data_IF_544687363296
#
_entry.id   IF_544687363296
#
_cell.length_a   1.000
_cell.length_b   1.000
_cell.length_c   1.000
_cell.angle_alpha   90.00
_cell.angle_beta   90.00
_cell.angle_gamma   90.00
#
_symmetry.space_group_name_H-M   'P 1'
#
loop_
_entity.id
_entity.type
_entity.pdbx_description
1 polymer ?
#
# COMPACT_ATOMS: atom_id res chain seq x y z
N UNK A 1 -25.50 1.83 4.96
CA UNK A 1 -24.98 0.14 4.85
C UNK A 1 -25.23 -0.81 5.80
N UNK A 2 -26.22 -1.78 5.86
CA UNK A 2 -26.95 -2.19 6.28
C UNK A 2 -25.93 -3.36 6.77
N UNK A 3 -25.65 -3.35 8.22
CA UNK A 3 -24.91 -4.13 8.75
C UNK A 3 -25.01 -5.78 9.87
N UNK A 4 -25.07 -7.18 9.22
CA UNK A 4 -25.27 -8.09 10.48
C UNK A 4 -24.55 -8.37 11.34
N UNK A 5 -24.72 -8.29 12.64
CA UNK A 5 -23.79 -8.84 13.62
C UNK A 5 -24.66 -10.12 14.22
N UNK A 6 -23.87 -11.08 14.14
CA UNK A 6 -23.97 -12.26 15.43
C UNK A 6 -23.44 -12.59 16.54
N UNK A 7 -23.85 -13.17 17.23
CA UNK A 7 -23.30 -13.99 18.09
C UNK A 7 -23.07 -15.44 17.90
N UNK A 8 -22.26 -16.13 17.98
CA UNK A 8 -22.74 -17.76 17.65
C UNK A 8 -21.73 -18.44 18.92
N UNK A 9 -22.80 -19.15 19.57
CA UNK A 9 -21.87 -19.53 20.93
C UNK A 9 -21.97 -21.41 20.75
N UNK A 10 -20.77 -21.81 20.31
CA UNK A 10 -20.34 -22.97 19.91
C UNK A 10 -20.67 -23.91 20.78
N UNK A 11 -20.83 -23.72 21.95
CA UNK A 11 -21.35 -25.21 23.05
C UNK A 11 -22.68 -25.52 22.31
N UNK A 12 -23.59 -24.45 22.46
CA UNK A 12 -25.16 -24.76 22.46
C UNK A 12 -25.64 -24.48 20.47
N UNK A 13 -24.28 -23.99 19.40
CA UNK A 13 -24.99 -23.95 18.39
C UNK A 13 -26.20 -23.37 18.22
N UNK A 14 -25.90 -22.19 18.85
CA UNK A 14 -26.97 -21.06 19.09
C UNK A 14 -26.16 -19.73 18.02
N UNK A 15 -27.43 -19.36 17.39
CA UNK A 15 -26.96 -18.08 16.43
C UNK A 15 -27.49 -16.55 16.99
N UNK A 16 -27.41 -15.73 17.76
CA UNK A 16 -27.88 -14.66 18.22
C UNK A 16 -27.14 -13.79 17.09
N UNK A 17 -28.68 -13.02 16.20
CA UNK A 17 -28.17 -12.21 15.49
C UNK A 17 -28.77 -10.31 15.50
N UNK A 18 -27.97 -9.28 15.21
CA UNK A 18 -29.20 -8.11 14.85
C UNK A 18 -28.93 -7.82 13.66
N UNK A 19 -29.62 -6.97 13.16
CA UNK A 19 -29.27 -6.29 11.51
C UNK A 19 -29.54 -4.36 11.91
N UNK A 20 -28.14 -3.68 11.95
CA UNK A 20 -27.66 -2.44 11.85
C UNK A 20 -28.20 -1.40 11.25
N UNK A 21 -29.02 -0.75 10.44
CA UNK A 21 -28.51 0.45 9.76
C UNK A 21 -27.51 1.69 9.45
N UNK A 22 -27.21 2.41 8.75
CA UNK A 22 -26.51 3.40 8.79
C UNK A 22 -26.31 4.19 10.04
N UNK A 23 -27.85 4.62 10.76
CA UNK A 23 -27.92 4.97 12.09
C UNK A 23 -27.87 4.61 13.26
N UNK A 24 -27.31 3.35 13.16
CA UNK A 24 -26.64 2.45 14.26
C UNK A 24 -27.96 2.04 14.86
N UNK A 25 -28.85 1.80 14.15
CA UNK A 25 -30.32 1.40 15.07
C UNK A 25 -30.55 0.11 14.37
N UNK A 26 -31.02 -0.36 15.77
CA UNK A 26 -31.46 -1.90 15.24
C UNK A 26 -32.69 -2.02 14.53
N UNK A 27 -32.90 -2.83 13.07
CA UNK A 27 -33.35 -2.88 12.38
C UNK A 27 -34.31 -4.01 12.27
N UNK A 28 -33.59 -5.07 12.38
CA UNK A 28 -34.28 -6.77 12.77
C UNK A 28 -32.87 -7.55 13.91
N UNK A 29 -33.61 -8.40 14.62
CA UNK A 29 -33.37 -9.37 15.40
C UNK A 29 -33.27 -10.45 15.55
N UNK A 30 -32.79 -11.18 16.27
CA UNK A 30 -33.28 -12.84 16.40
C UNK A 30 -32.30 -14.13 16.96
N UNK A 31 -32.73 -15.31 17.30
CA UNK A 31 -31.88 -16.47 16.88
C UNK A 31 -32.33 -16.92 16.40
N UNK A 32 -30.83 -18.00 15.97
CA UNK A 32 -31.15 -19.20 14.83
C UNK A 32 -30.52 -19.88 15.56
N UNK A 33 -31.17 -21.36 14.96
CA UNK A 33 -30.49 -22.29 15.38
C UNK A 33 -29.16 -22.92 13.95
N UNK A 34 -29.26 -22.33 13.15
CA UNK A 34 -28.43 -22.75 12.08
C UNK A 34 -28.21 -21.10 11.52
N UNK A 35 -27.30 -21.05 10.74
CA UNK A 35 -26.99 -20.11 9.51
C UNK A 35 -27.73 -19.97 8.28
N UNK A 36 -28.18 -21.17 8.04
CA UNK A 36 -28.88 -21.37 7.09
C UNK A 36 -30.33 -20.53 7.14
N UNK A 37 -30.75 -20.34 8.05
CA UNK A 37 -31.86 -19.31 8.39
C UNK A 37 -32.05 -17.30 8.16
N UNK A 38 -30.33 -17.10 8.22
CA UNK A 38 -29.49 -16.03 7.97
C UNK A 38 -29.35 -15.76 6.35
N UNK A 39 -29.44 -16.91 5.37
CA UNK A 39 -28.96 -16.55 4.42
C UNK A 39 -30.20 -15.64 3.54
N UNK A 40 -31.07 -15.59 3.86
CA UNK A 40 -32.15 -14.62 3.34
C UNK A 40 -32.12 -13.36 3.52
N UNK A 41 -31.14 -13.05 4.29
CA UNK A 41 -31.06 -11.42 4.80
C UNK A 41 -29.95 -10.97 4.11
N UNK A 42 -30.88 -9.66 3.47
CA UNK A 42 -30.15 -8.88 2.48
C UNK A 42 -29.22 -7.92 3.09
N UNK A 43 -27.82 -7.94 3.67
CA UNK A 43 -27.13 -7.27 3.94
C UNK A 43 -25.73 -6.96 3.25
N UNK A 44 -24.95 -5.49 3.72
CA UNK A 44 -24.01 -5.33 3.00
C UNK A 44 -22.43 -6.08 3.75
N UNK A 45 -22.21 -6.17 5.14
CA UNK A 45 -21.56 -6.50 5.68
C UNK A 45 -22.27 -7.24 6.82
N UNK A 46 -21.46 -8.54 7.11
CA UNK A 46 -21.10 -9.49 8.30
C UNK A 46 -20.23 -9.27 9.36
N UNK A 47 -20.54 -9.68 10.25
CA UNK A 47 -19.21 -9.29 11.42
C UNK A 47 -19.88 -10.56 12.28
N UNK A 48 -18.97 -11.53 12.89
CA UNK A 48 -19.39 -12.30 13.38
C UNK A 48 -18.34 -12.19 15.19
N UNK A 49 -19.41 -12.50 15.70
CA UNK A 49 -18.47 -12.76 17.40
C UNK A 49 -19.16 -14.66 17.89
N UNK A 50 -17.69 -14.99 18.43
CA UNK A 50 -17.53 -16.09 18.92
C UNK A 50 -17.46 -16.91 20.23
N UNK A 51 -17.59 -17.37 20.83
CA UNK A 51 -17.30 -17.52 22.34
C UNK A 51 -17.36 -19.50 22.30
N UNK A 52 -16.20 -19.33 22.86
CA UNK A 52 -15.82 -20.95 23.54
C UNK A 52 -14.69 -21.03 24.81
N UNK A 53 -14.96 -21.55 25.70
CA UNK A 53 -13.99 -22.03 26.47
C UNK A 53 -12.67 -22.72 25.93
N UNK A 54 -12.98 -23.38 24.52
CA UNK A 54 -11.59 -23.67 23.98
C UNK A 54 -10.79 -22.88 23.12
N UNK A 55 -11.09 -21.48 23.50
CA UNK A 55 -9.95 -20.88 22.69
C UNK A 55 -9.35 -20.25 23.67
N UNK A 56 -8.28 -19.21 23.49
CA UNK A 56 -6.95 -19.29 24.35
C UNK A 56 -6.46 -17.90 23.67
N UNK A 57 -5.86 -16.81 24.79
CA UNK A 57 -5.62 -15.77 24.15
C UNK A 57 -4.16 -15.74 25.52
N UNK A 58 -2.92 -15.81 24.79
CA UNK A 58 -1.88 -15.40 25.38
C UNK A 58 -1.28 -14.00 25.05
N UNK A 59 -0.46 -13.76 26.21
CA UNK A 59 0.16 -12.50 25.68
C UNK A 59 1.91 -13.05 25.77
N UNK A 60 2.29 -12.95 24.75
CA UNK A 60 3.82 -13.02 24.41
C UNK A 60 5.14 -11.65 24.43
N UNK A 61 5.71 -11.54 25.57
CA UNK A 61 6.88 -10.68 24.94
C UNK A 61 7.57 -11.27 23.34
N UNK A 62 8.07 -9.97 22.72
CA UNK A 62 8.55 -10.21 21.28
C UNK A 62 9.56 -9.47 21.26
N UNK A 63 11.09 -9.43 20.37
CA UNK A 63 12.04 -8.52 20.58
C UNK A 63 11.19 -7.14 19.88
N UNK A 64 11.75 -6.12 19.00
CA UNK A 64 11.56 -5.29 18.39
C UNK A 64 12.40 -5.21 17.00
N UNK A 65 11.48 -6.13 16.08
CA UNK A 65 10.88 -6.46 15.08
C UNK A 65 10.05 -6.31 14.04
N UNK A 66 10.36 -6.51 12.89
CA UNK A 66 8.79 -6.27 11.99
C UNK A 66 7.90 -7.62 12.12
N UNK A 67 6.55 -7.01 11.77
CA UNK A 67 5.60 -7.57 12.48
C UNK A 67 5.46 -9.27 11.31
N UNK A 68 6.44 -9.51 10.57
CA UNK A 68 6.72 -10.66 9.81
C UNK A 68 7.11 -11.34 10.59
N UNK A 69 8.68 -11.01 11.33
CA UNK A 69 9.35 -11.30 11.48
C UNK A 69 8.55 -11.61 12.91
N UNK A 70 7.95 -11.17 13.89
CA UNK A 70 7.07 -11.44 15.09
C UNK A 70 6.46 -12.93 15.01
N UNK A 71 5.45 -12.82 13.60
CA UNK A 71 4.52 -14.10 12.87
C UNK A 71 5.11 -15.42 12.97
N UNK A 72 6.34 -15.10 12.03
CA UNK A 72 7.14 -16.20 11.95
C UNK A 72 8.20 -17.15 13.31
N UNK A 73 8.12 -15.91 14.05
CA UNK A 73 8.70 -16.77 15.68
C UNK A 73 7.56 -16.79 16.57
N UNK A 74 6.39 -16.46 16.70
CA UNK A 74 5.00 -17.33 17.59
C UNK A 74 4.98 -18.88 17.71
N UNK A 75 5.41 -19.44 16.73
CA UNK A 75 4.72 -20.81 16.88
C UNK A 75 5.88 -21.21 17.86
N UNK A 76 6.89 -20.81 17.74
CA UNK A 76 8.34 -21.56 18.55
C UNK A 76 8.30 -21.04 19.81
N UNK A 77 7.35 -19.96 20.12
CA UNK A 77 7.14 -18.92 21.74
C UNK A 77 5.97 -19.88 22.52
N UNK A 78 4.90 -20.35 21.41
CA UNK A 78 3.75 -20.75 22.09
C UNK A 78 3.78 -22.75 21.94
N UNK A 79 5.03 -23.60 21.59
CA UNK A 79 5.40 -25.00 21.47
C UNK A 79 5.24 -24.91 23.32
N UNK A 80 5.85 -24.58 23.67
CA UNK A 80 6.03 -24.89 25.82
C UNK A 80 4.59 -24.47 26.27
N UNK A 81 3.73 -23.97 25.96
CA UNK A 81 2.47 -23.04 26.42
C UNK A 81 1.17 -23.98 25.97
N UNK A 82 1.17 -25.07 25.02
CA UNK A 82 -0.18 -25.74 23.85
C UNK A 82 -0.11 -26.87 24.61
N UNK A 83 -1.36 -27.31 24.86
CA UNK A 83 -1.78 -28.80 24.93
C UNK A 83 -1.56 -29.36 23.16
N UNK A 84 -0.02 -29.79 23.00
CA UNK A 84 -0.47 -30.61 21.59
C UNK A 84 0.50 -29.49 20.55
N UNK A 85 0.74 -29.57 19.02
CA UNK A 85 1.29 -29.37 18.70
C UNK A 85 0.70 -27.54 17.56
N UNK A 86 1.40 -26.76 17.89
CA UNK A 86 0.97 -25.37 17.24
C UNK A 86 0.43 -25.65 16.15
N UNK A 87 1.01 -26.82 14.97
CA UNK A 87 0.48 -26.69 13.73
C UNK A 87 -1.38 -27.17 13.99
N UNK A 88 -1.65 -27.73 14.94
CA UNK A 88 -2.92 -27.52 15.38
C UNK A 88 -3.99 -26.52 15.64
N UNK A 89 -3.33 -25.26 15.88
CA UNK A 89 -4.21 -24.19 15.93
C UNK A 89 -3.73 -23.01 15.18
N UNK A 90 -4.64 -22.12 14.67
CA UNK A 90 -5.03 -20.90 14.04
C UNK A 90 -4.90 -19.78 14.80
N UNK A 91 -3.91 -19.20 14.27
CA UNK A 91 -3.54 -18.03 15.33
C UNK A 91 -4.13 -16.34 14.96
N UNK A 92 -4.04 -15.51 15.27
CA UNK A 92 -4.02 -13.93 14.88
C UNK A 92 -3.32 -13.18 16.01
N UNK A 93 -2.47 -12.36 15.61
CA UNK A 93 -1.60 -11.71 16.77
C UNK A 93 -2.28 -10.46 16.64
N UNK A 94 -2.00 -9.41 17.25
CA UNK A 94 -1.62 -7.80 17.50
C UNK A 94 -0.90 -7.24 17.05
N UNK A 95 -0.64 -6.19 16.91
CA UNK A 95 0.70 -4.85 16.34
C UNK A 95 1.22 -4.96 17.91
N UNK A 96 2.53 -5.37 17.91
CA UNK A 96 3.32 -4.95 19.02
C UNK A 96 2.99 -3.91 20.24
N UNK A 97 2.75 -3.60 21.59
CA UNK A 97 3.05 -2.87 22.00
C UNK A 97 3.70 -2.10 22.54
N UNK A 98 4.11 -0.95 22.96
CA UNK A 98 5.15 -0.06 23.74
C UNK A 98 5.89 -0.88 24.57
N UNK A 99 4.94 -1.79 25.13
CA UNK A 99 5.65 -2.26 26.17
C UNK A 99 6.63 -3.88 25.62
N UNK A 100 6.31 -3.91 24.54
CA UNK A 100 7.31 -4.86 23.99
C UNK A 100 6.76 -6.66 23.62
N UNK A 101 5.33 -6.69 23.95
CA UNK A 101 4.43 -7.82 23.71
C UNK A 101 3.22 -7.79 22.47
N UNK A 102 3.26 -8.69 22.24
CA UNK A 102 1.99 -9.29 20.97
C UNK A 102 0.79 -9.89 22.29
N UNK A 103 0.04 -9.87 21.64
CA UNK A 103 -1.48 -10.82 21.95
C UNK A 103 -1.75 -11.74 21.10
N UNK A 104 -2.01 -12.76 21.40
CA UNK A 104 -2.01 -14.00 20.11
C UNK A 104 -3.51 -14.92 20.40
N UNK A 105 -4.56 -14.55 19.69
CA UNK A 105 -5.47 -15.63 19.89
C UNK A 105 -5.52 -16.99 19.39
N UNK A 106 -5.91 -17.66 19.99
CA UNK A 106 -6.08 -19.03 19.54
C UNK A 106 -6.93 -19.73 19.56
N UNK A 107 -7.51 -20.66 18.10
CA UNK A 107 -8.33 -21.28 17.98
C UNK A 107 -8.01 -22.29 17.66
N UNK A 108 -7.84 -24.04 17.92
CA UNK A 108 -8.03 -24.95 17.44
C UNK A 108 -8.47 -24.98 15.50
N UNK A 109 -7.56 -25.77 14.74
CA UNK A 109 -7.69 -25.96 13.22
C UNK A 109 -9.79 -26.37 13.01
N UNK A 110 -9.50 -27.77 13.89
CA UNK A 110 -10.90 -28.37 13.37
C UNK A 110 -12.25 -27.79 13.85
N UNK A 111 -12.28 -26.26 14.86
CA UNK A 111 -13.25 -25.70 15.19
C UNK A 111 -13.36 -24.40 14.45
N UNK A 112 -11.98 -23.61 13.74
CA UNK A 112 -12.08 -22.46 12.84
C UNK A 112 -12.92 -23.60 11.18
N UNK A 113 -12.28 -24.55 10.92
CA UNK A 113 -12.79 -25.38 9.66
C UNK A 113 -14.58 -25.24 10.31
N UNK A 114 -14.80 -25.96 10.76
CA UNK A 114 -16.36 -26.19 11.41
C UNK A 114 -17.37 -24.93 11.32
N UNK A 115 -16.53 -23.56 11.50
CA UNK A 115 -17.10 -22.70 11.26
C UNK A 115 -17.29 -21.85 10.24
N UNK A 116 -16.21 -22.12 9.72
CA UNK A 116 -16.09 -21.57 8.16
C UNK A 116 -16.72 -22.36 7.22
N UNK A 117 -17.33 -23.83 7.51
CA UNK A 117 -17.78 -24.78 6.75
C UNK A 117 -19.76 -24.53 6.99
N UNK A 118 -19.64 -23.99 7.92
CA UNK A 118 -21.32 -23.73 8.49
C UNK A 118 -21.39 -22.08 7.53
N UNK A 119 -20.59 -21.16 7.45
CA UNK A 119 -20.73 -20.19 6.64
C UNK A 119 -21.20 -20.82 5.12
N UNK A 120 -19.91 -21.42 4.86
CA UNK A 120 -20.09 -21.89 2.84
C UNK A 120 -21.65 -22.68 2.69
N UNK A 121 -22.26 -23.57 3.52
CA UNK A 121 -23.55 -23.97 4.24
C UNK A 121 -24.40 -22.92 3.62
N UNK A 122 -23.95 -22.15 4.77
CA UNK A 122 -25.27 -20.83 4.38
C UNK A 122 -25.21 -19.76 3.53
N UNK A 123 -24.12 -20.21 2.50
CA UNK A 123 -23.25 -18.72 1.55
C UNK A 123 -23.37 -17.41 1.95
N UNK A 124 -23.07 -16.96 3.49
CA UNK A 124 -22.87 -16.31 3.84
C UNK A 124 -21.25 -15.78 4.03
N UNK A 125 -21.27 -14.77 3.13
CA UNK A 125 -19.73 -14.01 3.22
C UNK A 125 -19.92 -13.52 4.70
N UNK A 126 -18.95 -13.84 5.69
CA UNK A 126 -18.45 -13.08 6.96
C UNK A 126 -17.23 -12.10 6.68
N UNK A 127 -17.30 -10.85 7.24
CA UNK A 127 -16.17 -10.10 6.91
C UNK A 127 -15.47 -9.78 7.72
N UNK A 128 -16.19 -10.59 9.37
CA UNK A 128 -14.66 -10.28 10.30
C UNK A 128 -15.55 -11.45 11.01
N UNK A 129 -14.53 -11.72 12.06
CA UNK A 129 -14.87 -12.59 13.05
C UNK A 129 -13.75 -12.70 14.29
N UNK A 130 -14.42 -12.20 15.50
CA UNK A 130 -13.59 -12.16 16.33
C UNK A 130 -13.89 -12.78 17.89
N UNK A 131 -13.25 -12.98 18.59
CA UNK A 131 -13.71 -14.13 19.90
C UNK A 131 -14.33 -12.78 20.90
N UNK A 132 -15.47 -13.23 21.10
CA UNK A 132 -15.81 -12.14 22.26
C UNK A 132 -15.27 -11.52 23.60
N UNK A 133 -14.16 -12.06 24.07
CA UNK A 133 -14.04 -11.95 25.23
C UNK A 133 -12.64 -10.44 24.25
N UNK A 134 -12.22 -10.71 23.10
CA UNK A 134 -11.50 -9.60 22.94
C UNK A 134 -11.77 -8.40 22.03
N UNK A 135 -13.32 -8.77 22.21
CA UNK A 135 -13.97 -7.66 21.27
C UNK A 135 -14.79 -6.34 22.16
N UNK A 136 -14.71 -6.21 23.28
CA UNK A 136 -15.09 -4.99 23.99
C UNK A 136 -14.70 -3.86 23.88
N UNK A 137 -14.50 -2.78 23.36
CA UNK A 137 -14.23 -1.56 23.24
C UNK A 137 -12.78 -1.02 24.17
N UNK A 138 -11.53 -0.68 23.70
CA UNK A 138 -10.82 -0.62 25.01
C UNK A 138 -10.94 0.78 25.33
N UNK A 139 -11.58 0.56 26.95
CA UNK A 139 -11.39 1.37 27.43
C UNK A 139 -10.47 0.57 28.75
N UNK A 140 -9.03 1.44 28.69
CA UNK A 140 -8.11 1.03 29.32
C UNK A 140 -8.14 0.49 31.02
N UNK A 141 -9.36 0.78 31.56
CA UNK A 141 -9.40 0.54 32.91
C UNK A 141 -10.88 0.07 33.28
N UNK A 142 -11.62 -0.40 32.42
CA UNK A 142 -12.88 -0.89 32.93
C UNK A 142 -13.00 -2.73 32.45
N UNK A 143 -13.18 -3.51 33.39
CA UNK A 143 -13.62 -4.76 32.99
C UNK A 143 -14.67 -5.06 32.84
N UNK A 144 -14.81 -5.68 31.73
CA UNK A 144 -16.57 -6.33 31.05
C UNK A 144 -16.24 -7.75 31.32
N UNK A 145 -17.62 -7.82 31.99
CA UNK A 145 -17.84 -9.69 32.84
C UNK A 145 -19.41 -9.92 32.56
N UNK A 146 -19.24 -10.93 31.21
CA UNK A 146 -20.42 -11.49 30.95
C UNK A 146 -20.88 -12.50 31.50
N UNK A 147 -22.00 -12.88 32.23
CA UNK A 147 -22.37 -13.90 32.81
C UNK A 147 -23.73 -14.78 32.13
N UNK A 148 -23.37 -15.59 31.40
CA UNK A 148 -24.58 -16.54 30.73
C UNK A 148 -24.36 -17.33 31.96
N UNK A 149 -25.25 -18.53 31.35
CA UNK A 149 -25.89 -19.84 32.26
C UNK A 149 -24.89 -20.42 32.83
N UNK A 150 -23.77 -21.35 31.90
CA UNK A 150 -22.67 -21.97 32.67
C UNK A 150 -21.21 -21.09 32.66
N UNK A 151 -21.57 -20.44 31.21
CA UNK A 151 -20.15 -19.84 30.78
C UNK A 151 -19.91 -18.75 31.12
N UNK A 152 -18.77 -18.04 31.53
CA UNK A 152 -18.54 -16.65 31.25
C UNK A 152 -17.46 -16.06 30.67
N UNK A 153 -17.84 -14.34 30.20
CA UNK A 153 -16.63 -13.89 29.41
C UNK A 153 -16.28 -12.95 30.22
N UNK A 154 -14.92 -12.45 30.42
CA UNK A 154 -14.50 -11.32 30.89
C UNK A 154 -13.64 -11.28 30.16
N UNK A 155 -13.13 -9.59 29.94
CA UNK A 155 -12.37 -8.93 29.09
C UNK A 155 -11.65 -7.71 30.20
N UNK A 156 -10.47 -7.55 30.42
CA UNK A 156 -10.20 -6.41 31.31
C UNK A 156 -9.76 -5.43 30.16
N UNK A 157 -10.25 -4.69 29.73
CA UNK A 157 -10.04 -3.70 28.40
C UNK A 157 -9.24 -4.12 27.34
N UNK A 158 -8.28 -2.80 27.18
CA UNK A 158 -7.49 -3.81 26.33
C UNK A 158 -6.55 -4.96 26.24
N UNK A 159 -6.08 -4.99 27.80
CA UNK A 159 -5.77 -6.21 27.77
C UNK A 159 -5.48 -7.34 27.43
N UNK A 160 -6.47 -8.04 28.14
CA UNK A 160 -6.96 -9.23 28.53
C UNK A 160 -7.98 -9.94 28.23
N UNK A 161 -9.03 -10.63 27.65
CA UNK A 161 -10.05 -11.47 27.37
C UNK A 161 -10.02 -13.15 27.82
N UNK A 162 -11.22 -13.94 28.59
CA UNK A 162 -10.82 -14.64 28.80
C UNK A 162 -12.22 -15.43 28.49
N UNK A 163 -12.68 -16.60 28.00
CA UNK A 163 -14.04 -17.19 28.22
C UNK A 163 -13.77 -18.61 28.98
N UNK A 164 -14.62 -19.05 30.18
CA UNK A 164 -14.45 -20.25 30.93
C UNK A 164 -15.72 -20.36 31.66
N UNK A 165 -16.00 -21.60 32.34
CA UNK A 165 -16.97 -21.74 33.59
C UNK A 165 -16.94 -20.59 34.34
N UNK A 166 -18.18 -20.21 34.99
CA UNK A 166 -18.48 -19.53 35.59
C UNK A 166 -17.69 -19.06 37.12
N UNK A 167 -17.53 -19.88 37.59
CA UNK A 167 -16.63 -20.67 38.82
C UNK A 167 -15.27 -19.61 38.67
N UNK A 168 -14.56 -20.48 37.80
CA UNK A 168 -13.45 -20.26 36.79
C UNK A 168 -12.80 -18.54 37.08
N UNK A 169 -14.12 -18.08 36.33
CA UNK A 169 -13.97 -16.46 36.20
C UNK A 169 -13.87 -15.88 37.42
N UNK A 170 -15.25 -16.26 38.25
CA UNK A 170 -15.10 -15.54 39.40
C UNK A 170 -14.32 -15.58 40.52
N UNK A 171 -13.53 -16.82 40.05
CA UNK A 171 -12.17 -17.02 41.03
C UNK A 171 -11.14 -16.08 40.57
N UNK A 172 -11.06 -15.79 39.82
CA UNK A 172 -10.12 -14.85 38.48
C UNK A 172 -10.28 -13.18 38.54
N UNK A 173 -11.46 -13.56 38.70
CA UNK A 173 -11.79 -12.02 38.99
C UNK A 173 -11.31 -10.81 39.60
N UNK A 174 -11.14 -10.94 40.84
CA UNK A 174 -10.14 -10.15 42.37
C UNK A 174 -9.00 -10.25 41.65
N UNK A 175 -7.71 -10.95 41.69
CA UNK A 175 -6.48 -11.21 41.16
C UNK A 175 -6.77 -10.21 39.74
N UNK A 176 -7.68 -10.55 38.60
CA UNK A 176 -7.28 -9.61 37.58
C UNK A 176 -7.46 -8.45 37.48
N UNK A 177 -8.70 -8.01 38.44
CA UNK A 177 -8.94 -7.01 38.41
C UNK A 177 -7.28 -5.64 39.52
N UNK A 178 -7.20 -6.42 40.07
CA UNK A 178 -5.85 -5.70 40.99
C UNK A 178 -4.34 -5.81 39.79
N UNK A 179 -4.24 -7.08 38.68
CA UNK A 179 -3.01 -7.02 37.95
C UNK A 179 -3.18 -6.38 36.61
N UNK A 180 -4.53 -5.99 36.02
CA UNK A 180 -4.91 -4.84 35.16
C UNK A 180 -5.16 -3.96 35.79
N UNK A 181 -5.45 -3.19 37.66
CA UNK A 181 -5.52 -2.17 37.71
C UNK A 181 -7.25 -1.66 37.16
N UNK A 182 -7.71 -2.38 37.13
CA UNK A 182 -8.90 -1.87 36.73
C UNK A 182 -9.52 -0.82 37.84
N UNK A 183 -10.25 0.06 37.44
CA UNK A 183 -10.98 1.07 37.90
C UNK A 183 -12.71 0.94 37.82
N UNK A 184 -12.99 0.58 36.75
CA UNK A 184 -14.69 0.22 36.72
C UNK A 184 -15.12 -1.67 36.62
N UNK A 185 -15.94 -1.97 36.87
CA UNK A 185 -16.25 -3.28 36.59
C UNK A 185 -17.86 -3.07 36.11
N UNK A 186 -18.09 -3.47 34.94
CA UNK A 186 -19.46 -3.81 34.16
C UNK A 186 -19.90 -4.99 34.29
N UNK A 187 -21.02 -5.31 34.66
CA UNK A 187 -21.00 -6.77 34.65
C UNK A 187 -22.59 -6.88 33.52
N UNK A 188 -22.77 -7.59 32.82
CA UNK A 188 -23.96 -8.56 32.13
C UNK A 188 -24.29 -9.52 32.57
N UNK A 189 -25.39 -9.70 33.59
CA UNK A 189 -25.73 -10.61 34.33
C UNK A 189 -27.20 -11.31 33.40
N UNK A 190 -26.96 -13.07 33.68
CA UNK A 190 -28.21 -13.28 33.24
C UNK A 190 -29.27 -13.22 34.33
N UNK A 191 -30.22 -12.73 34.10
CA UNK A 191 -31.73 -13.23 35.21
C UNK A 191 -31.61 -14.15 35.66
N UNK A 192 -31.71 -15.25 35.09
CA UNK A 192 -31.39 -16.92 35.73
C UNK A 192 -30.04 -16.98 36.75
N UNK A 193 -29.13 -16.08 36.62
CA UNK A 193 -27.68 -16.87 37.11
C UNK A 193 -28.42 -16.45 38.84
N UNK A 194 -27.52 -17.59 40.01
CA UNK A 194 -27.66 -17.62 40.63
C UNK A 194 -26.64 -16.17 41.63
N UNK A 195 -27.98 -15.83 42.80
CA UNK A 195 -27.39 -14.87 43.19
C UNK A 195 -25.70 -14.56 43.69
N UNK A 196 -25.42 -13.87 42.96
CA UNK A 196 -23.64 -13.75 43.44
C UNK A 196 -23.24 -12.81 44.23
N UNK A 197 -22.73 -13.23 45.67
CA UNK A 197 -22.01 -12.02 46.56
C UNK A 197 -20.71 -11.17 46.11
N UNK A 198 -20.88 -10.19 45.51
CA UNK A 198 -19.61 -9.33 44.37
C UNK A 198 -18.91 -8.98 45.43
N UNK A 199 -18.84 -8.84 46.74
CA UNK A 199 -18.21 -8.60 47.60
C UNK A 199 -16.82 -9.56 47.76
N UNK A 200 -17.18 -10.68 47.76
CA UNK A 200 -16.50 -11.86 48.10
C UNK A 200 -15.44 -11.68 46.96
N UNK A 201 -15.87 -11.03 45.67
CA UNK A 201 -14.67 -11.35 44.21
C UNK A 201 -14.67 -10.24 43.54
N UNK A 202 -14.94 -9.23 44.16
CA UNK A 202 -14.27 -7.34 43.84
C UNK A 202 -14.57 -6.52 45.10
N UNK A 203 -14.04 -5.65 44.89
CA UNK A 203 -14.15 -4.62 45.36
C UNK A 203 -14.15 -3.30 45.06
N UNK A 204 -14.92 -3.16 44.12
CA UNK A 204 -15.28 -2.87 43.06
C UNK A 204 -16.40 -2.94 42.72
N UNK A 205 -17.76 -1.54 43.10
CA UNK A 205 -19.24 -1.88 42.94
C UNK A 205 -19.32 -2.36 41.33
N UNK A 206 -20.18 -3.16 40.79
CA UNK A 206 -20.46 -3.66 39.57
C UNK A 206 -21.50 -2.73 39.06
N UNK A 207 -21.15 -2.25 38.12
CA UNK A 207 -22.45 -1.58 37.09
C UNK A 207 -22.90 -3.09 36.61
N UNK A 208 -24.25 -3.38 36.95
CA UNK A 208 -25.06 -4.39 36.65
C UNK A 208 -26.13 -4.32 35.85
N UNK A 209 -25.91 -4.65 34.75
CA UNK A 209 -26.76 -4.90 33.24
C UNK A 209 -27.48 -6.18 33.54
N UNK A 210 -28.86 -6.29 33.52
CA UNK A 210 -29.57 -7.79 33.13
C UNK A 210 -29.42 -7.72 32.05
N UNK A 211 -29.36 -9.26 31.55
CA UNK A 211 -30.08 -9.59 30.42
C UNK A 211 -30.81 -11.14 30.34
N UNK A 212 -31.61 -11.11 29.53
CA UNK A 212 -32.29 -12.70 29.57
C UNK A 212 -31.70 -13.53 28.69
N UNK A 213 -30.82 -13.27 28.09
CA UNK A 213 -29.82 -14.54 27.26
C UNK A 213 -29.14 -13.65 26.14
N UNK A 214 -28.59 -14.58 25.12
CA UNK A 214 -27.43 -13.97 24.46
C UNK A 214 -27.92 -12.76 23.10
N UNK A 215 -29.08 -12.75 23.07
CA UNK A 215 -29.29 -12.03 22.05
C UNK A 215 -29.62 -10.66 22.64
N UNK A 216 -30.45 -10.26 23.79
CA UNK A 216 -30.75 -9.28 25.04
C UNK A 216 -28.72 -8.78 25.05
N UNK A 217 -27.85 -10.07 25.93
CA UNK A 217 -27.02 -9.47 25.72
C UNK A 217 -26.32 -8.34 24.03
N UNK A 218 -26.23 -9.31 23.41
CA UNK A 218 -25.59 -8.80 21.95
C UNK A 218 -26.36 -7.01 21.76
N UNK A 219 -27.93 -6.74 22.02
CA UNK A 219 -28.61 -5.71 21.81
C UNK A 219 -27.77 -5.15 22.50
N UNK A 220 -27.59 -4.71 24.23
CA UNK A 220 -27.43 -4.19 24.88
C UNK A 220 -25.59 -3.86 25.02
N UNK A 221 -25.08 -5.02 23.93
CA UNK A 221 -23.28 -5.20 24.27
C UNK A 221 -22.94 -4.27 22.86
N UNK A 222 -23.89 -4.64 21.55
CA UNK A 222 -23.21 -4.20 20.40
C UNK A 222 -22.38 -2.68 20.30
N UNK A 223 -23.20 -1.25 20.64
CA UNK A 223 -22.02 -0.82 21.35
C UNK A 223 -20.82 -0.22 21.38
N UNK A 224 -20.58 -1.48 22.04
CA UNK A 224 -19.52 -1.31 22.99
C UNK A 224 -18.63 -2.75 22.45
N UNK A 225 -19.06 -3.12 21.18
CA UNK A 225 -18.28 -4.35 20.44
C UNK A 225 -17.40 -3.43 19.38
N UNK A 226 -16.67 -4.37 19.41
CA UNK A 226 -15.29 -3.71 18.30
C UNK A 226 -14.85 -5.56 17.53
N UNK A 227 -14.69 -5.08 16.52
CA UNK A 227 -13.77 -6.28 15.54
C UNK A 227 -12.49 -6.04 15.79
N UNK A 228 -11.55 -6.25 16.91
CA UNK A 228 -10.21 -5.87 16.93
C UNK A 228 -9.38 -6.52 16.68
N UNK A 229 -9.51 -8.04 16.75
CA UNK A 229 -8.73 -9.37 16.30
C UNK A 229 -9.70 -10.39 15.53
N UNK A 230 -9.49 -9.62 14.04
CA UNK A 230 -10.35 -10.95 12.54
C UNK A 230 -9.52 -12.39 13.03
N UNK A 231 -10.02 -12.71 12.93
CA UNK A 231 -9.83 -14.74 12.96
C UNK A 231 -10.10 -15.05 11.31
N UNK A 232 -10.46 -14.20 10.54
CA UNK A 232 -10.77 -14.11 9.36
C UNK A 232 -8.95 -13.87 8.87
N UNK A 233 -8.02 -14.60 8.29
CA UNK A 233 -6.48 -14.17 8.22
C UNK A 233 -5.94 -15.47 6.89
N UNK A 234 -5.25 -15.05 6.28
CA UNK A 234 -4.87 -16.40 5.74
C UNK A 234 -5.54 -17.08 4.91
N UNK A 235 -5.55 -18.44 5.53
CA UNK A 235 -6.31 -19.13 4.36
C UNK A 235 -7.63 -19.16 4.82
N UNK A 236 -8.60 -18.23 5.09
CA UNK A 236 -9.69 -17.82 5.99
C UNK A 236 -9.55 -16.37 5.69
N UNK A 237 -9.11 -16.11 5.15
CA UNK A 237 -9.43 -14.65 4.54
C UNK A 237 -10.72 -14.49 3.65
N UNK A 238 -12.09 -13.66 4.00
CA UNK A 238 -13.19 -13.46 2.39
C UNK A 238 -12.42 -13.27 1.50
N UNK A 239 -13.03 -14.29 0.49
CA UNK A 239 -13.09 -14.03 -0.91
C UNK A 239 -13.24 -12.31 -1.27
N UNK A 240 -12.82 -11.88 -1.45
CA UNK A 240 -13.03 -10.21 -2.29
C UNK A 240 -14.46 -10.60 -2.94
N UNK A 241 -15.46 -10.39 -2.81
CA UNK A 241 -16.60 -10.33 -3.84
C UNK A 241 -16.45 -9.07 -4.98
N UNK A 242 -15.28 -9.46 -6.01
CA UNK A 242 -14.94 -8.92 -6.95
C UNK A 242 -16.09 -7.93 -7.91
N UNK A 243 -17.45 -8.94 -7.95
CA UNK A 243 -18.53 -8.69 -8.57
C UNK A 243 -19.16 -7.58 -8.03
N UNK A 244 -19.31 -6.89 -6.90
CA UNK A 244 -19.84 -6.47 -5.78
C UNK A 244 -18.76 -4.73 -5.94
N UNK A 245 -17.26 -4.92 -6.22
CA UNK A 245 -16.77 -4.06 -6.94
C UNK A 245 -16.74 -3.41 -7.63
N UNK A 246 -16.88 -4.47 -8.53
CA UNK A 246 -17.44 -3.73 -10.21
C UNK A 246 -18.45 -3.32 -10.28
N UNK A 247 -19.64 -3.65 -9.69
CA UNK A 247 -20.47 -2.99 -10.15
C UNK A 247 -21.01 -1.44 -9.14
N UNK A 248 -19.78 -1.51 -8.43
CA UNK A 248 -19.72 -0.33 -7.87
C UNK A 248 -18.77 1.02 -9.00
N UNK A 249 -17.57 0.01 -9.54
CA UNK A 249 -17.05 0.79 -10.19
C UNK A 249 -17.36 0.67 -11.33
N UNK A 250 -18.62 0.49 -12.21
CA UNK A 250 -18.97 0.03 -13.55
C UNK A 250 -19.00 1.91 -14.17
N UNK A 251 -19.21 2.71 -13.30
CA UNK A 251 -19.77 4.04 -13.75
C UNK A 251 -17.87 4.57 -14.26
N UNK A 252 -17.05 4.26 -13.34
CA UNK A 252 -15.90 4.98 -13.44
C UNK A 252 -14.77 4.31 -14.75
N UNK A 253 -15.01 2.51 -14.57
CA UNK A 253 -14.92 1.90 -15.04
C UNK A 253 -15.04 2.48 -17.00
N UNK A 254 -16.14 2.90 -17.06
CA UNK A 254 -17.02 3.27 -18.33
C UNK A 254 -16.27 4.50 -18.72
N UNK A 255 -16.19 5.43 -18.17
CA UNK A 255 -15.52 7.02 -18.06
C UNK A 255 -13.84 6.54 -18.24
N UNK A 256 -13.23 5.53 -17.80
CA UNK A 256 -11.89 5.54 -18.22
C UNK A 256 -11.57 4.67 -19.38
N UNK A 257 -12.51 4.04 -19.96
CA UNK A 257 -12.54 3.33 -21.30
C UNK A 257 -12.59 4.47 -22.09
N UNK A 258 -13.47 5.24 -22.33
CA UNK A 258 -14.05 6.45 -22.72
C UNK A 258 -12.52 7.54 -23.26
N UNK A 259 -11.86 7.79 -22.16
CA UNK A 259 -10.70 8.66 -22.12
C UNK A 259 -9.34 7.48 -22.68
N UNK A 260 -9.47 6.41 -22.93
CA UNK A 260 -8.10 5.66 -22.99
C UNK A 260 -8.99 5.79 -25.27
N UNK A 261 -10.20 5.64 -25.57
CA UNK A 261 -10.37 5.22 -26.61
C UNK A 261 -10.25 6.79 -27.48
N UNK A 262 -10.32 8.20 -26.87
CA UNK A 262 -10.67 9.14 -27.27
C UNK A 262 -9.11 9.27 -27.38
N UNK A 263 -8.03 8.78 -26.17
CA UNK A 263 -6.78 8.96 -26.96
C UNK A 263 -5.77 8.42 -27.82
N UNK A 264 -6.17 7.23 -27.91
CA UNK A 264 -6.10 6.36 -29.07
C UNK A 264 -6.68 6.72 -30.42
N UNK A 265 -8.18 7.79 -30.37
CA UNK A 265 -8.32 8.29 -31.23
C UNK A 265 -7.51 9.41 -32.05
N UNK A 266 -7.03 10.25 -31.02
CA UNK A 266 -6.26 11.24 -31.42
C UNK A 266 -4.82 10.83 -31.81
N UNK A 267 -4.24 10.21 -30.96
CA UNK A 267 -2.87 9.69 -32.02
C UNK A 267 -2.81 8.84 -33.23
N UNK A 268 -4.06 8.34 -33.49
CA UNK A 268 -4.28 7.84 -34.77
C UNK A 268 -4.47 8.60 -35.61
N UNK A 269 -5.19 9.76 -36.06
CA UNK A 269 -5.29 10.97 -36.22
C UNK A 269 -3.84 11.75 -36.46
N UNK A 270 -3.22 11.87 -35.43
CA UNK A 270 -2.16 12.64 -35.36
C UNK A 270 -0.60 11.95 -36.61
N UNK A 271 -0.72 10.20 -36.71
CA UNK A 271 -0.56 9.75 -37.17
C UNK A 271 -0.86 9.71 -38.81
N UNK A 272 -2.08 9.38 -39.03
CA UNK A 272 -2.20 9.84 -40.29
C UNK A 272 -2.26 11.30 -40.49
N UNK A 273 -2.48 12.14 -39.88
CA UNK A 273 -2.15 14.24 -40.76
C UNK A 273 -0.51 13.92 -41.00
N UNK A 274 0.23 13.43 -39.77
CA UNK A 274 2.18 13.33 -39.98
C UNK A 274 1.80 12.53 -41.42
N UNK A 275 1.45 11.37 -41.42
CA UNK A 275 2.23 10.93 -42.29
C UNK A 275 1.47 12.14 -44.20
N UNK A 276 0.24 12.27 -44.01
CA UNK A 276 -0.14 12.58 -45.04
C UNK A 276 0.75 14.18 -45.31
N UNK A 277 0.90 15.18 -44.04
CA UNK A 277 1.88 15.85 -44.20
C UNK A 277 3.09 15.50 -44.93
N UNK A 278 3.62 14.62 -44.24
CA UNK A 278 5.02 13.74 -45.34
C UNK A 278 4.94 13.69 -46.66
N UNK A 279 4.05 13.13 -46.94
CA UNK A 279 4.16 12.90 -48.32
C UNK A 279 3.78 14.19 -49.22
N UNK A 280 2.92 14.94 -48.94
CA UNK A 280 3.20 16.34 -49.03
C UNK A 280 4.13 17.05 -49.60
N UNK A 281 5.26 17.12 -48.08
CA UNK A 281 6.76 17.50 -48.28
C UNK A 281 7.16 16.78 -49.22
N UNK A 282 7.22 15.97 -49.42
CA UNK A 282 8.10 14.87 -50.35
C UNK A 282 7.80 15.49 -51.79
N UNK A 283 6.59 15.65 -51.99
CA UNK A 283 6.13 15.83 -53.13
C UNK A 283 6.32 17.13 -53.36
N UNK A 284 6.74 18.55 -52.70
CA UNK A 284 6.85 19.68 -52.89
C UNK A 284 8.43 19.27 -53.00
N UNK A 285 9.62 18.55 -52.37
CA UNK A 285 10.78 18.83 -52.42
C UNK A 285 11.22 18.33 -53.70
N UNK A 286 10.40 16.91 -54.30
CA UNK A 286 10.47 16.91 -55.50
C UNK A 286 10.56 17.31 -56.59
N UNK A 287 9.40 18.58 -56.41
CA UNK A 287 8.94 19.58 -57.83
C UNK A 287 10.58 20.52 -57.27
N UNK A 288 10.89 20.74 -56.35
CA UNK A 288 11.73 21.59 -56.54
C UNK A 288 12.92 21.22 -57.09
N UNK A 289 13.06 19.92 -56.14
CA UNK A 289 14.63 19.45 -56.90
C UNK A 289 14.60 19.44 -58.70
N UNK A 290 13.55 18.88 -59.02
CA UNK A 290 13.61 18.40 -60.82
C UNK A 290 13.23 19.97 -61.11
N UNK A 291 12.70 20.96 -60.67
CA UNK A 291 12.56 22.47 -61.50
C UNK A 291 14.28 22.64 -61.65
N UNK A 292 14.99 22.36 -60.53
CA UNK A 292 16.63 22.70 -60.26
C UNK A 292 17.08 22.22 -61.21
N UNK A 293 17.00 20.62 -61.69
CA UNK A 293 17.75 19.23 -61.96
C UNK A 293 16.82 18.73 -63.31
N UNK A 294 16.41 19.57 -64.84
CA UNK A 294 15.64 18.92 -65.34
C UNK A 294 16.23 17.71 -66.06
N UNK A 295 17.26 17.42 -66.19
CA UNK A 295 17.86 16.56 -66.59
C UNK A 295 17.90 14.63 -65.83
N UNK A 296 17.27 15.00 -65.00
CA UNK A 296 18.02 13.91 -64.09
C UNK A 296 16.73 13.04 -64.04
N UNK A 297 16.73 11.75 -64.36
CA UNK A 297 16.12 10.37 -64.26
C UNK A 297 14.53 10.59 -63.33
N UNK A 298 13.73 10.59 -63.37
CA UNK A 298 12.48 11.33 -62.25
C UNK A 298 12.08 9.67 -60.86
N UNK A 299 12.84 8.69 -61.41
CA UNK A 299 12.07 7.15 -60.74
C UNK A 299 13.06 7.11 -59.54
N UNK A 300 14.42 7.48 -59.56
CA UNK A 300 15.03 7.86 -58.41
C UNK A 300 14.63 8.16 -57.29
N UNK A 301 15.53 7.60 -55.81
CA UNK A 301 14.96 8.29 -54.27
C UNK A 301 15.42 9.71 -54.23
N UNK A 302 14.75 10.29 -53.87
CA UNK A 302 15.38 11.79 -53.80
C UNK A 302 16.88 12.05 -52.71
N UNK A 303 15.88 10.84 -51.75
CA UNK A 303 17.32 11.15 -50.51
C UNK A 303 18.57 10.74 -50.79
N UNK A 304 18.73 9.62 -51.65
CA UNK A 304 19.47 9.19 -52.25
C UNK A 304 20.56 9.99 -52.96
N UNK A 305 19.54 10.30 -54.31
CA UNK A 305 20.73 11.36 -55.26
C UNK A 305 20.81 12.67 -54.17
N UNK A 306 20.10 13.22 -53.32
CA UNK A 306 20.83 14.66 -52.25
C UNK A 306 22.14 14.14 -51.70
N UNK A 307 21.62 12.82 -50.90
CA UNK A 307 23.26 12.22 -50.35
C UNK A 307 24.55 12.39 -51.08
N UNK A 308 24.40 12.07 -52.56
CA UNK A 308 25.05 11.39 -54.24
C UNK A 308 25.52 12.85 -54.05
N UNK A 309 24.75 14.37 -54.45
CA UNK A 309 25.60 15.49 -54.96
C UNK A 309 26.20 15.76 -54.13
N UNK A 310 25.87 15.72 -52.52
CA UNK A 310 26.31 16.17 -51.18
C UNK A 310 27.73 15.76 -50.82
N UNK A 311 27.69 14.35 -51.50
CA UNK A 311 29.54 13.81 -51.44
C UNK A 311 30.60 14.03 -52.43
N UNK A 312 29.80 14.33 -54.10
CA UNK A 312 30.23 15.19 -55.05
C UNK A 312 30.87 16.47 -54.63
N UNK A 313 30.09 17.38 -53.46
CA UNK A 313 30.46 19.04 -53.27
C UNK A 313 31.66 18.46 -52.73
N UNK A 314 32.69 18.27 -52.83
CA UNK A 314 34.15 18.26 -52.05
C UNK A 314 34.65 19.65 -51.34
N UNK A 315 34.13 19.77 -50.30
CA UNK A 315 34.14 20.51 -49.02
C UNK A 315 35.58 20.83 -49.24
N UNK A 316 36.33 21.00 -50.28
CA UNK A 316 38.04 20.82 -50.12
C UNK A 316 38.35 22.07 -49.24
N UNK A 317 38.31 22.35 -48.40
CA UNK A 317 39.20 23.12 -46.97
C UNK A 317 37.87 23.63 -46.06
N UNK A 318 36.87 22.92 -45.68
CA UNK A 318 36.39 22.82 -44.47
C UNK A 318 36.19 21.35 -43.48
N UNK A 319 37.04 21.37 -42.39
CA UNK A 319 36.85 20.25 -41.50
C UNK A 319 35.56 20.30 -41.02
N UNK A 320 34.90 18.79 -40.81
CA UNK A 320 33.67 18.70 -40.66
C UNK A 320 33.38 19.26 -39.40
N UNK A 321 32.61 20.34 -38.62
CA UNK A 321 32.57 21.29 -37.27
C UNK A 321 32.02 20.17 -36.88
N UNK A 322 31.96 18.87 -36.64
CA UNK A 322 31.54 18.19 -35.80
C UNK A 322 33.08 17.20 -35.22
N UNK A 323 34.06 17.18 -36.23
CA UNK A 323 35.07 16.58 -35.78
C UNK A 323 35.73 17.85 -34.69
N UNK A 324 36.09 18.71 -35.17
CA UNK A 324 36.23 19.85 -34.73
C UNK A 324 35.66 20.09 -33.05
N UNK A 325 34.48 19.30 -32.60
CA UNK A 325 33.61 20.37 -31.34
C UNK A 325 33.78 18.60 -31.01
N UNK A 326 33.93 17.54 -31.64
CA UNK A 326 34.74 16.11 -30.91
C UNK A 326 36.17 16.42 -30.13
N UNK A 327 36.88 16.98 -31.27
CA UNK A 327 38.38 17.27 -30.18
C UNK A 327 38.29 18.42 -29.33
N UNK A 328 37.60 19.51 -29.60
CA UNK A 328 36.87 20.70 -28.01
C UNK A 328 36.56 19.81 -27.15
N UNK A 329 35.83 19.10 -27.25
CA UNK A 329 34.79 18.40 -26.27
C UNK A 329 35.90 17.29 -25.35
N UNK A 330 36.85 16.93 -25.74
CA UNK A 330 37.71 16.03 -25.07
C UNK A 330 39.06 16.04 -25.07
N UNK A 331 39.48 17.86 -24.97
CA UNK A 331 40.40 18.49 -24.55
C UNK A 331 40.02 18.94 -22.86
N UNK A 332 38.39 19.25 -23.18
CA UNK A 332 37.74 19.93 -21.91
C UNK A 332 37.53 18.67 -20.59
N UNK A 333 36.75 17.92 -21.39
CA UNK A 333 36.67 16.60 -20.68
C UNK A 333 38.05 15.99 -19.51
N UNK A 334 39.17 16.25 -20.44
CA UNK A 334 40.73 16.02 -19.49
C UNK A 334 41.42 16.52 -18.23
N UNK A 335 40.42 17.76 -18.69
CA UNK A 335 40.68 18.80 -17.24
C UNK A 335 39.72 19.29 -17.00
N UNK A 336 39.34 18.41 -15.74
CA UNK A 336 38.38 19.09 -14.09
C UNK A 336 38.37 20.37 -13.75
N UNK A 337 38.96 20.99 -14.15
CA UNK A 337 39.35 22.52 -13.58
C UNK A 337 39.02 23.33 -14.72
N UNK A 338 38.41 22.93 -15.60
CA UNK A 338 37.83 23.57 -16.86
C UNK A 338 36.50 23.61 -17.53
N UNK A 339 35.83 24.32 -17.72
CA UNK A 339 34.69 24.16 -17.81
C UNK A 339 33.67 24.78 -18.75
N UNK A 340 33.55 24.47 -20.25
CA UNK A 340 32.93 25.11 -21.20
C UNK A 340 31.61 25.58 -20.71
N UNK A 341 31.40 27.22 -21.39
CA UNK A 341 30.29 28.14 -21.35
C UNK A 341 29.73 28.11 -22.23
N UNK A 342 30.14 28.27 -23.74
CA UNK A 342 29.48 28.50 -25.10
C UNK A 342 29.81 28.18 -25.88
N UNK A 343 29.73 27.52 -27.21
CA UNK A 343 30.37 27.31 -28.00
C UNK A 343 29.50 28.09 -29.13
N UNK A 344 30.56 29.15 -30.48
CA UNK A 344 30.14 29.85 -31.20
C UNK A 344 30.76 29.03 -32.55
N UNK A 345 30.32 29.22 -33.44
CA UNK A 345 31.32 29.43 -35.09
C UNK A 345 30.70 30.09 -35.69
N UNK A 346 31.84 30.88 -36.48
CA UNK A 346 31.85 32.40 -37.28
C UNK A 346 31.98 31.50 -38.87
N UNK A 347 30.78 31.45 -39.29
CA UNK A 347 31.36 31.23 -40.85
C UNK A 347 31.61 31.67 -41.53
N UNK A 348 31.98 32.75 -41.47
CA UNK A 348 32.43 34.42 -42.55
C UNK A 348 33.75 33.83 -42.55
N UNK A 349 34.42 33.91 -41.11
CA UNK A 349 35.86 33.69 -40.38
C UNK A 349 36.46 32.20 -40.32
N UNK A 350 35.87 31.19 -40.66
CA UNK A 350 35.97 29.99 -40.64
C UNK A 350 36.35 29.73 -38.95
N UNK A 351 35.99 30.39 -37.51
CA UNK A 351 36.39 30.50 -36.57
C UNK A 351 36.08 30.07 -35.32
N UNK A 352 36.12 28.59 -34.96
CA UNK A 352 35.35 28.57 -33.21
C UNK A 352 35.66 30.15 -32.43
N UNK A 353 34.09 30.55 -32.01
CA UNK A 353 34.98 31.33 -30.77
C UNK A 353 33.92 30.37 -29.12
N UNK A 354 35.01 29.64 -28.39
CA UNK A 354 34.16 29.20 -27.33
C UNK A 354 34.58 30.72 -25.81
N UNK A 355 33.82 29.96 -25.26
CA UNK A 355 33.89 30.65 -23.73
C UNK A 355 34.04 29.49 -22.74
N UNK A 356 35.23 29.56 -21.83
CA UNK A 356 35.56 28.66 -21.16
C UNK A 356 35.68 29.71 -19.61
N UNK A 357 35.35 28.31 -18.81
CA UNK A 357 35.58 29.27 -17.22
C UNK A 357 36.60 28.26 -16.83
N UNK A 358 37.35 28.83 -15.94
CA UNK A 358 38.72 28.28 -15.42
C UNK A 358 38.98 28.74 -13.74
N UNK A 359 39.72 27.54 -13.45
CA UNK A 359 39.79 28.42 -11.64
C UNK A 359 41.32 28.95 -11.45
N UNK A 360 42.13 28.98 -12.29
CA UNK A 360 43.01 29.52 -12.44
C UNK A 360 43.97 29.47 -13.69
N UNK A 361 44.59 30.71 -14.08
CA UNK A 361 45.28 31.27 -15.42
C UNK A 361 46.01 29.78 -16.30
N UNK A 362 46.79 29.47 -15.21
CA UNK A 362 47.75 27.90 -15.39
C UNK A 362 46.75 26.85 -16.45
N UNK A 363 45.35 26.63 -15.64
CA UNK A 363 44.37 25.96 -16.57
C UNK A 363 44.19 26.65 -17.69
N UNK A 364 44.23 27.86 -18.14
CA UNK A 364 43.61 28.48 -19.59
C UNK A 364 45.14 28.34 -20.28
N UNK A 365 46.73 28.11 -19.95
CA UNK A 365 47.40 27.96 -20.54
C UNK A 365 47.54 26.53 -20.70
N UNK A 366 47.24 25.73 -20.29
CA UNK A 366 47.69 24.33 -20.24
C UNK A 366 46.39 23.70 -21.24
N UNK A 367 44.81 23.90 -21.33
CA UNK A 367 43.97 24.29 -22.77
C UNK A 367 44.81 24.54 -23.84
N UNK A 368 45.16 25.87 -23.85
CA UNK A 368 45.88 26.70 -24.89
C UNK A 368 46.84 25.60 -25.73
N UNK A 369 48.30 25.09 -24.37
CA UNK A 369 49.33 24.55 -25.34
C UNK A 369 48.63 23.25 -25.76
N UNK A 370 47.27 22.51 -25.70
CA UNK A 370 46.79 21.10 -25.62
C UNK A 370 46.05 21.79 -27.29
N UNK A 371 45.59 22.40 -27.69
CA UNK A 371 45.13 22.85 -29.05
C UNK A 371 46.38 22.89 -29.62
N UNK A 372 47.39 23.54 -29.31
CA UNK A 372 48.71 24.45 -30.18
C UNK A 372 48.72 22.97 -30.71
N UNK A 373 49.33 22.25 -29.83
CA UNK A 373 49.58 20.35 -30.21
C UNK A 373 48.49 19.66 -31.42
N UNK A 374 47.49 20.06 -30.81
CA UNK A 374 46.80 19.80 -31.65
C UNK A 374 46.35 20.27 -33.37
N UNK A 375 47.27 21.20 -33.35
CA UNK A 375 47.31 21.89 -35.11
C UNK A 375 46.04 23.41 -34.74
N UNK A 376 45.37 23.19 -33.86
CA UNK A 376 44.93 24.90 -33.78
C UNK A 376 45.92 26.08 -33.65
N UNK A 377 45.33 27.06 -34.39
CA UNK A 377 46.07 28.84 -33.74
C UNK A 377 44.44 28.84 -33.05
N UNK A 378 45.40 30.06 -31.56
CA UNK A 378 44.49 30.31 -30.60
C UNK A 378 45.18 31.67 -30.21
N UNK A 379 43.76 32.21 -30.47
CA UNK A 379 43.89 33.57 -29.89
C UNK A 379 43.05 33.70 -28.59
N UNK A 380 43.58 34.47 -27.84
CA UNK A 380 42.92 35.08 -26.22
C UNK A 380 42.22 36.34 -26.30
N UNK A 381 41.39 35.66 -26.73
CA UNK A 381 40.42 37.34 -26.23
C UNK A 381 39.91 37.66 -25.28
N UNK A 382 38.91 38.27 -24.64
CA UNK A 382 38.81 38.71 -23.41
C UNK A 382 38.90 37.88 -22.41
N UNK A 383 39.26 38.40 -21.10
CA UNK A 383 39.11 37.41 -20.16
C UNK A 383 38.55 38.21 -18.76
N UNK A 384 37.92 37.84 -18.36
CA UNK A 384 36.76 38.50 -17.14
C UNK A 384 36.66 37.63 -15.57
N UNK A 385 37.39 37.99 -14.93
CA UNK A 385 36.82 37.34 -13.54
C UNK A 385 35.43 38.14 -12.94
N UNK A 386 34.97 36.33 -12.86
CA UNK A 386 33.79 36.49 -12.18
C UNK A 386 33.76 35.45 -10.87
N UNK A 387 33.47 35.82 -9.79
CA UNK A 387 33.64 35.46 -8.59
C UNK A 387 35.30 34.92 -8.40
N UNK A 388 35.19 33.44 -7.86
CA UNK A 388 36.40 32.87 -7.76
C UNK A 388 36.92 32.20 -9.09
N UNK A 389 36.71 32.11 -10.32
CA UNK A 389 36.68 31.90 -11.55
C UNK A 389 36.76 32.73 -12.20
N UNK A 390 38.12 32.68 -13.45
CA UNK A 390 38.13 33.18 -14.93
C UNK A 390 37.38 32.99 -15.95
N UNK A 391 36.51 33.49 -16.25
CA UNK A 391 35.99 33.41 -17.88
C UNK A 391 36.59 33.97 -18.90
N UNK A 392 37.17 32.91 -20.03
CA UNK A 392 37.86 33.70 -21.09
C UNK A 392 37.26 33.00 -22.43
N UNK A 393 37.07 34.18 -23.39
CA UNK A 393 37.40 33.82 -25.07
C UNK A 393 38.59 33.19 -25.52
N UNK A 394 38.02 32.33 -26.03
CA UNK A 394 38.91 31.08 -27.34
C UNK A 394 38.92 31.48 -28.48
N UNK A 395 39.35 32.11 -29.69
CA UNK A 395 39.24 32.20 -30.94
C UNK A 395 39.73 31.10 -31.19
N UNK A 396 39.55 29.76 -32.00
CA UNK A 396 40.19 28.78 -32.52
C UNK A 396 40.24 28.48 -34.12
N UNK A 397 41.16 28.53 -34.74
CA UNK A 397 41.23 28.47 -35.95
C UNK A 397 42.26 27.45 -36.12
N UNK A 398 41.98 25.84 -37.31
CA UNK A 398 43.02 25.03 -38.07
C UNK A 398 43.55 26.09 -38.49
N UNK A 399 45.19 25.51 -38.16
CA UNK A 399 46.50 25.75 -38.91
C UNK A 399 46.54 25.33 -40.27
#
# INVERSE_FOLDING_TARGET
MRKLIFLHNLLKGTVSWLIVDETEEISERGTASTFLELQTKVVDRVEGFIFSPLFSNKRLEVPPTSQFQILESIPFLLEDSLLGSVEDYHFVISKRSEEGDVKVSLIPINSMEEEISLFREAQINVSSLSFLDNSFKEESSTCSLVLFDDISVINFGSEWGWCAETDIILNLLKKGLEDFKSTSLKVFLSKNAKKIDWTKYSKLEPDIIFIEGELDFLEKAFPSLENNFNLLTNKYAPRIAWKEYFKKWKYGLAAASIVVVLYFSQTLTDIYQNNSSAADLLEQSRSLYYSAYPNEPKDTDLKKLLRQKLRGVNLTGREPFLLTVQNLTQVIHNNERVSLHSVNYDLNSNQFIIEIQCTQFEDLETVKSTFIQGGYAIDVGSSKRVGNSILSELFIKKT
#
